data_IF_660351551097
#
_entry.id   IF_660351551097
#
_cell.length_a   1.000
_cell.length_b   1.000
_cell.length_c   1.000
_cell.angle_alpha   90.00
_cell.angle_beta   90.00
_cell.angle_gamma   90.00
#
_symmetry.space_group_name_H-M   'P 1'
#
loop_
_entity.id
_entity.type
_entity.pdbx_description
1 polymer ?
#
# COMPACT_ATOMS: atom_id res chain seq x y z
N UNK A 1 -28.68 0.42 -13.94
CA UNK A 1 -28.31 1.43 -13.71
C UNK A 1 -27.78 1.47 -11.70
N UNK A 2 -26.60 1.79 -12.32
CA UNK A 2 -25.78 1.41 -10.56
C UNK A 2 -26.48 2.74 -9.79
N UNK A 3 -26.40 2.19 -8.44
CA UNK A 3 -27.62 3.01 -7.66
C UNK A 3 -26.53 4.23 -7.20
N UNK A 4 -26.93 5.61 -7.07
CA UNK A 4 -26.25 6.74 -6.55
C UNK A 4 -25.32 6.58 -5.84
N UNK A 5 -24.18 6.87 -5.53
CA UNK A 5 -23.36 6.15 -4.42
C UNK A 5 -23.63 7.62 -3.21
N UNK A 6 -23.24 6.61 -2.10
CA UNK A 6 -23.91 7.60 -1.10
C UNK A 6 -22.34 8.06 -0.08
N UNK A 7 -22.24 8.93 -0.25
CA UNK A 7 -20.76 9.61 0.81
C UNK A 7 -20.67 9.49 1.82
N UNK A 8 -20.24 8.11 2.55
CA UNK A 8 -19.90 8.01 4.12
C UNK A 8 -18.36 9.09 4.54
N UNK A 9 -18.78 9.60 5.79
CA UNK A 9 -17.76 10.56 6.08
C UNK A 9 -17.64 10.42 7.67
N UNK A 10 -16.99 9.66 7.89
CA UNK A 10 -16.19 9.26 9.64
C UNK A 10 -16.24 10.24 10.87
N UNK A 11 -15.42 11.06 10.26
CA UNK A 11 -15.02 12.69 10.59
C UNK A 11 -14.86 13.44 10.38
N UNK A 12 -16.64 14.37 10.06
CA UNK A 12 -16.62 15.28 9.38
C UNK A 12 -15.58 16.76 9.75
N UNK A 13 -15.10 16.64 10.88
CA UNK A 13 -14.65 17.83 11.42
C UNK A 13 -13.05 18.06 10.89
N UNK A 14 -12.18 16.80 10.54
CA UNK A 14 -11.31 16.55 10.20
C UNK A 14 -11.05 16.24 8.86
N UNK A 15 -11.92 15.71 8.21
CA UNK A 15 -12.20 15.20 7.07
C UNK A 15 -12.47 15.90 5.53
N UNK A 16 -13.05 16.80 6.20
CA UNK A 16 -13.84 17.90 5.55
C UNK A 16 -13.01 19.47 6.18
N UNK A 17 -12.27 19.45 6.82
CA UNK A 17 -11.55 20.98 7.30
C UNK A 17 -11.48 21.59 6.43
N UNK A 18 -11.01 23.31 6.82
CA UNK A 18 -11.10 24.35 5.99
C UNK A 18 -9.39 24.35 5.55
N UNK A 19 -8.74 23.90 4.49
CA UNK A 19 -7.37 23.93 4.34
C UNK A 19 -6.18 24.62 4.80
N UNK A 20 -6.65 26.12 5.39
CA UNK A 20 -5.88 26.85 6.24
C UNK A 20 -5.69 26.88 7.30
N UNK A 21 -7.00 26.09 8.18
CA UNK A 21 -6.70 25.47 9.46
C UNK A 21 -6.07 24.50 9.31
N UNK A 22 -6.42 23.25 8.61
CA UNK A 22 -5.88 22.35 8.69
C UNK A 22 -4.18 22.18 8.17
N UNK A 23 -3.66 23.45 7.81
CA UNK A 23 -2.54 23.88 7.55
C UNK A 23 -1.69 24.55 8.88
N UNK A 24 -2.64 25.19 9.76
CA UNK A 24 -2.43 25.72 10.92
C UNK A 24 -2.29 24.71 12.13
N UNK A 25 -3.26 23.60 11.87
CA UNK A 25 -3.39 22.23 13.13
C UNK A 25 -2.11 21.38 12.83
N UNK A 26 -1.58 21.27 11.32
CA UNK A 26 -0.44 20.48 10.88
C UNK A 26 1.23 21.32 11.64
N UNK A 27 1.16 22.59 11.28
CA UNK A 27 1.98 23.60 11.39
C UNK A 27 2.17 23.31 13.48
N UNK A 28 1.66 23.33 14.13
CA UNK A 28 1.66 23.34 15.45
C UNK A 28 1.88 21.82 15.72
N UNK A 29 1.00 20.58 15.53
CA UNK A 29 1.10 19.09 15.59
C UNK A 29 3.04 18.92 14.92
N UNK A 30 3.66 19.18 14.12
CA UNK A 30 5.05 19.28 13.64
C UNK A 30 5.88 19.44 14.63
N UNK A 31 5.61 20.71 14.96
CA UNK A 31 6.23 21.36 16.66
C UNK A 31 6.39 20.47 17.20
N UNK A 32 5.54 20.26 18.51
CA UNK A 32 5.06 19.23 18.93
C UNK A 32 6.00 18.28 18.81
N UNK A 33 5.55 17.58 17.70
CA UNK A 33 6.85 16.06 17.35
C UNK A 33 8.16 16.29 16.94
N UNK A 34 8.16 17.73 16.39
CA UNK A 34 10.01 17.56 16.44
C UNK A 34 10.65 18.11 17.72
N UNK A 35 9.64 18.81 18.59
CA UNK A 35 10.47 18.82 20.15
C UNK A 35 10.52 17.36 20.53
N UNK A 36 9.13 16.64 20.67
CA UNK A 36 9.42 15.38 21.38
C UNK A 36 10.72 14.66 20.47
N UNK A 37 11.02 14.56 19.26
CA UNK A 37 12.00 13.68 18.71
C UNK A 37 12.96 14.19 18.82
N UNK A 38 13.56 15.51 18.71
CA UNK A 38 14.62 16.19 19.23
C UNK A 38 14.94 16.03 21.00
N UNK A 39 14.32 16.06 21.78
CA UNK A 39 14.13 15.91 23.61
C UNK A 39 14.72 14.30 23.43
N UNK A 40 14.04 13.19 22.44
CA UNK A 40 14.66 12.00 23.41
C UNK A 40 14.67 10.54 22.67
N UNK A 41 14.80 11.51 21.14
CA UNK A 41 15.59 10.47 20.09
C UNK A 41 17.15 11.35 19.53
N UNK A 42 18.32 10.56 20.01
CA UNK A 42 19.45 10.69 19.73
C UNK A 42 19.85 10.91 18.21
N UNK A 43 19.48 9.78 17.37
CA UNK A 43 19.34 10.57 16.37
C UNK A 43 19.15 11.22 15.66
N UNK A 44 18.00 11.91 15.63
CA UNK A 44 16.91 12.91 15.33
C UNK A 44 18.03 14.01 15.58
N UNK A 45 18.12 14.37 17.27
CA UNK A 45 18.70 15.68 17.53
C UNK A 45 20.86 15.57 16.94
N UNK A 46 20.94 14.62 16.94
CA UNK A 46 22.70 14.73 16.33
C UNK A 46 22.43 15.05 14.78
N UNK A 47 21.27 14.57 13.92
CA UNK A 47 21.03 15.13 12.57
C UNK A 47 20.65 16.82 12.67
N UNK A 48 20.12 17.15 13.06
CA UNK A 48 19.43 18.35 13.55
C UNK A 48 20.37 19.39 13.93
N UNK A 49 21.32 18.93 14.62
CA UNK A 49 22.24 19.47 15.41
C UNK A 49 23.51 19.97 14.46
N UNK A 50 23.62 18.78 13.44
CA UNK A 50 24.46 18.85 12.31
C UNK A 50 24.38 19.54 11.22
N UNK A 51 23.01 19.95 11.03
CA UNK A 51 22.18 21.00 9.86
C UNK A 51 22.12 22.49 10.54
N UNK A 52 22.23 22.40 11.90
CA UNK A 52 22.27 24.29 12.68
C UNK A 52 20.75 24.32 13.01
N UNK A 53 20.05 22.95 13.02
CA UNK A 53 18.63 23.13 12.80
C UNK A 53 17.80 23.20 14.16
N UNK A 54 17.32 23.98 15.41
CA UNK A 54 16.49 23.55 16.29
C UNK A 54 15.23 23.85 16.37
N UNK A 55 14.61 22.99 17.39
CA UNK A 55 12.54 22.79 17.48
C UNK A 55 12.27 24.04 17.41
N UNK A 56 13.01 25.16 18.07
CA UNK A 56 12.13 26.68 17.57
C UNK A 56 12.07 27.09 16.16
N UNK A 57 12.90 26.40 15.44
CA UNK A 57 13.23 27.26 13.99
C UNK A 57 12.40 26.25 12.62
N UNK A 58 11.30 25.49 13.64
CA UNK A 58 10.35 25.28 12.97
C UNK A 58 8.86 25.87 13.42
N UNK A 59 8.39 26.58 12.71
CA UNK A 59 7.34 27.15 13.01
C UNK A 59 6.26 27.13 11.72
N UNK A 60 6.05 26.43 11.01
CA UNK A 60 4.79 25.70 10.03
C UNK A 60 5.58 24.82 9.03
N UNK A 61 4.48 24.50 8.51
CA UNK A 61 4.78 22.95 7.58
C UNK A 61 5.82 23.47 6.60
N UNK A 62 6.13 25.14 6.12
CA UNK A 62 6.86 25.32 5.15
C UNK A 62 8.56 24.95 5.51
N UNK A 63 8.81 25.02 6.84
CA UNK A 63 9.49 24.80 7.49
C UNK A 63 10.36 23.63 7.68
N UNK A 64 9.31 22.26 6.95
CA UNK A 64 9.59 20.87 7.32
C UNK A 64 10.44 20.20 6.12
N UNK A 65 10.98 21.18 5.31
CA UNK A 65 12.43 21.26 4.41
C UNK A 65 13.20 21.28 5.58
N UNK A 66 13.73 22.06 6.15
CA UNK A 66 14.87 22.07 6.80
C UNK A 66 15.03 20.95 7.38
N UNK A 67 14.36 19.67 7.91
CA UNK A 67 14.30 18.48 8.86
C UNK A 67 14.98 17.61 8.01
N UNK A 68 16.06 16.65 8.51
CA UNK A 68 16.82 16.00 7.65
C UNK A 68 15.69 14.72 7.47
N UNK A 69 15.65 14.34 6.24
CA UNK A 69 15.61 12.75 5.95
C UNK A 69 15.48 11.35 6.98
N UNK A 70 14.68 10.74 7.22
CA UNK A 70 14.61 9.24 7.73
C UNK A 70 14.62 8.37 6.40
N UNK A 71 15.33 7.09 6.58
CA UNK A 71 15.27 6.01 5.25
C UNK A 71 15.00 4.30 6.21
N UNK A 72 14.64 3.99 5.37
CA UNK A 72 14.56 2.12 6.43
C UNK A 72 15.67 1.85 6.83
N UNK A 73 16.88 2.22 6.44
CA UNK A 73 18.17 1.69 7.00
C UNK A 73 18.19 2.33 8.44
N UNK A 74 17.70 3.48 8.69
CA UNK A 74 18.09 4.04 10.26
C UNK A 74 17.41 3.14 10.95
N UNK A 75 16.13 2.53 10.39
CA UNK A 75 15.01 1.90 11.55
C UNK A 75 15.74 0.23 11.45
N UNK A 76 16.72 -0.36 10.96
CA UNK A 76 17.29 -0.95 11.24
C UNK A 76 18.39 -0.86 11.97
N UNK A 77 19.50 0.00 11.59
CA UNK A 77 20.73 0.14 12.54
C UNK A 77 20.45 0.87 14.33
N UNK A 78 18.88 1.11 14.15
CA UNK A 78 18.35 1.65 15.74
C UNK A 78 17.58 0.17 16.55
N UNK A 79 17.87 -0.41 15.64
CA UNK A 79 17.01 -1.51 16.01
C UNK A 79 17.38 -2.24 17.39
N UNK A 80 16.43 -2.40 18.13
CA UNK A 80 15.27 -2.76 18.15
C UNK A 80 14.20 -1.08 18.71
N UNK A 81 14.68 -0.28 19.31
CA UNK A 81 14.34 0.29 20.27
C UNK A 81 15.21 2.03 20.24
N UNK A 82 15.99 2.16 19.69
CA UNK A 82 16.31 3.28 19.46
C UNK A 82 16.01 4.82 18.48
N UNK A 83 14.65 4.90 18.21
CA UNK A 83 14.11 5.35 17.82
C UNK A 83 12.43 5.54 18.71
N UNK A 84 12.68 5.21 19.65
CA UNK A 84 11.76 5.51 20.78
C UNK A 84 11.60 6.82 21.51
N UNK A 85 10.28 7.37 21.34
CA UNK A 85 10.53 8.53 21.55
C UNK A 85 9.53 8.93 22.62
N UNK A 86 9.59 7.41 23.66
CA UNK A 86 9.01 7.42 24.72
C UNK A 86 9.10 6.16 25.62
N UNK A 87 9.18 5.72 26.82
CA UNK A 87 9.64 4.85 27.91
C UNK A 87 9.23 3.97 27.16
N UNK A 88 9.60 2.69 27.25
CA UNK A 88 9.10 1.40 26.88
C UNK A 88 7.83 0.84 27.93
N UNK A 89 7.79 1.33 28.88
CA UNK A 89 6.48 1.21 29.62
C UNK A 89 5.38 1.85 29.24
N UNK A 90 5.31 2.48 28.18
CA UNK A 90 4.28 3.66 27.99
C UNK A 90 3.96 2.72 26.24
N UNK A 91 4.63 2.38 25.81
CA UNK A 91 4.79 1.43 24.46
C UNK A 91 3.46 0.07 24.51
N UNK A 92 2.53 0.16 24.21
CA UNK A 92 1.57 -1.05 24.60
C UNK A 92 1.67 -1.88 23.22
N UNK A 93 1.95 -1.50 22.21
CA UNK A 93 2.16 -2.67 21.19
C UNK A 93 3.51 -2.56 20.46
N UNK A 94 4.16 -3.34 20.38
CA UNK A 94 5.17 -3.79 19.10
C UNK A 94 4.75 -4.37 17.72
N UNK A 95 4.88 -3.44 16.48
CA UNK A 95 4.24 -4.20 15.43
C UNK A 95 6.07 -3.99 14.62
N UNK A 96 5.90 -5.12 13.45
CA UNK A 96 7.18 -4.80 12.30
C UNK A 96 6.54 -4.87 11.19
N UNK A 97 7.52 -4.95 10.00
CA UNK A 97 7.37 -5.16 8.72
C UNK A 97 8.47 -6.81 8.43
N UNK A 98 7.98 -6.93 7.09
CA UNK A 98 8.70 -8.43 6.87
C UNK A 98 9.98 -8.20 5.81
N UNK A 99 11.04 -8.06 7.19
CA UNK A 99 12.42 -7.96 6.51
C UNK A 99 12.51 -8.82 5.32
N UNK A 100 12.65 -8.62 4.13
CA UNK A 100 13.61 -9.73 3.16
C UNK A 100 14.82 -9.43 3.03
N UNK A 101 15.19 -9.26 4.27
CA UNK A 101 17.05 -8.88 4.00
C UNK A 101 17.51 -8.88 5.77
N UNK A 102 17.20 -9.46 6.34
CA UNK A 102 17.35 -10.36 7.86
C UNK A 102 16.62 -9.61 8.79
N UNK A 103 16.93 -8.54 9.82
CA UNK A 103 16.20 -7.74 11.16
C UNK A 103 15.30 -7.50 10.86
N UNK A 104 13.58 -7.78 11.12
CA UNK A 104 12.64 -6.82 10.84
C UNK A 104 13.04 -5.28 10.87
N UNK A 105 11.65 -4.62 10.86
CA UNK A 105 11.47 -3.14 11.58
C UNK A 105 10.53 -3.31 12.20
N UNK A 106 11.20 -2.91 13.55
CA UNK A 106 10.05 -2.94 14.49
C UNK A 106 9.35 -1.26 14.66
N UNK A 107 8.21 -1.06 15.14
CA UNK A 107 8.05 0.39 15.27
C UNK A 107 7.18 0.07 16.49
N UNK A 108 7.14 1.23 17.87
CA UNK A 108 6.22 0.87 18.96
C UNK A 108 5.09 2.00 18.76
N UNK A 109 4.10 1.68 19.47
CA UNK A 109 2.97 2.30 19.66
C UNK A 109 2.89 2.60 21.37
N UNK A 110 1.95 3.81 21.34
CA UNK A 110 1.40 4.20 22.54
C UNK A 110 0.00 3.85 22.47
N UNK A 111 -0.59 3.92 23.32
CA UNK A 111 -2.17 3.92 23.44
C UNK A 111 -2.83 4.90 22.55
N UNK A 112 -2.16 6.32 22.29
CA UNK A 112 -2.46 7.05 21.41
C UNK A 112 -2.83 7.17 20.03
N UNK A 113 -1.54 6.10 19.85
CA UNK A 113 -0.79 5.64 18.53
C UNK A 113 -1.99 4.54 18.06
N UNK A 114 -2.55 3.97 18.86
CA UNK A 114 -3.53 3.02 18.47
C UNK A 114 -4.47 3.10 18.29
N UNK A 115 -5.06 4.44 18.90
CA UNK A 115 -6.19 5.08 18.95
C UNK A 115 -6.55 6.18 17.57
N UNK A 116 -5.35 6.28 17.16
CA UNK A 116 -5.12 7.49 15.75
C UNK A 116 -5.41 6.16 14.68
N UNK A 117 -4.57 5.14 14.80
CA UNK A 117 -4.44 4.11 14.24
C UNK A 117 -5.68 3.63 13.53
N UNK A 118 -6.25 3.40 15.14
CA UNK A 118 -7.94 3.30 14.56
C UNK A 118 -8.99 3.68 13.94
N UNK A 119 -8.72 5.33 14.08
CA UNK A 119 -9.68 6.30 13.76
C UNK A 119 -9.36 6.41 11.88
N UNK A 120 -8.07 6.42 11.72
CA UNK A 120 -7.42 6.41 10.15
C UNK A 120 -8.08 5.16 9.48
N UNK A 121 -8.18 3.87 10.07
CA UNK A 121 -9.09 3.01 9.60
C UNK A 121 -10.59 2.55 9.36
N UNK A 122 -10.89 2.97 10.77
CA UNK A 122 -12.15 3.52 10.36
C UNK A 122 -12.66 4.68 9.74
N UNK A 123 -12.22 5.71 9.43
CA UNK A 123 -12.55 6.31 8.08
C UNK A 123 -12.79 5.82 6.78
N UNK A 124 -11.53 5.13 6.62
CA UNK A 124 -10.96 3.96 5.59
C UNK A 124 -12.45 3.39 4.95
N UNK A 125 -12.69 2.69 6.20
CA UNK A 125 -13.84 1.51 5.82
C UNK A 125 -15.10 2.46 5.44
N UNK A 126 -15.10 3.55 6.57
CA UNK A 126 -16.80 4.15 6.24
C UNK A 126 -16.35 5.01 4.62
N UNK A 127 -15.52 5.52 4.12
CA UNK A 127 -15.53 5.58 3.02
C UNK A 127 -15.61 4.74 1.77
N UNK A 128 -15.61 3.40 1.94
CA UNK A 128 -15.63 2.32 1.58
C UNK A 128 -17.24 2.02 1.63
N UNK A 129 -17.69 2.80 1.78
CA UNK A 129 -19.61 2.00 2.42
C UNK A 129 -19.85 1.65 3.55
N UNK A 130 -18.68 1.14 4.53
CA UNK A 130 -18.50 0.56 5.62
C UNK A 130 -19.73 1.16 6.95
N UNK A 131 -20.03 0.29 7.52
CA UNK A 131 -21.46 1.07 8.66
C UNK A 131 -20.85 -0.08 10.02
N UNK A 132 -22.17 0.43 10.68
CA UNK A 132 -22.51 -0.46 11.64
C UNK A 132 -23.01 -1.89 11.38
N UNK A 133 -23.75 -2.18 10.45
CA UNK A 133 -24.89 -3.32 9.99
C UNK A 133 -24.11 -4.09 8.62
N UNK A 134 -22.40 -3.93 8.93
CA UNK A 134 -21.90 -4.39 8.27
C UNK A 134 -21.27 -5.66 8.61
N UNK A 135 -21.01 -7.11 8.13
CA UNK A 135 -20.03 -7.91 8.40
C UNK A 135 -18.90 -7.98 7.98
N UNK A 136 -17.27 -7.79 8.74
CA UNK A 136 -16.45 -7.16 7.84
C UNK A 136 -15.09 -8.43 8.06
N UNK A 137 -15.07 -9.48 6.81
CA UNK A 137 -14.43 -10.51 7.00
C UNK A 137 -12.73 -10.17 6.72
N UNK A 138 -12.19 -10.35 7.56
CA UNK A 138 -10.55 -9.81 7.41
C UNK A 138 -9.69 -10.80 7.36
N UNK A 139 -9.00 -10.99 6.48
CA UNK A 139 -8.26 -11.68 5.53
C UNK A 139 -6.97 -11.00 5.02
N UNK A 140 -6.57 -10.71 6.27
CA UNK A 140 -5.11 -9.91 6.43
C UNK A 140 -4.82 -10.71 7.82
N UNK A 141 -2.82 -11.07 7.70
CA UNK A 141 -2.47 -11.62 8.60
C UNK A 141 -2.70 -11.04 10.10
N UNK A 142 -2.81 -12.09 11.41
CA UNK A 142 -2.17 -11.14 12.64
C UNK A 142 -1.17 -11.56 13.03
N UNK A 143 -0.77 -10.98 13.98
CA UNK A 143 0.60 -10.80 14.78
C UNK A 143 1.58 -9.78 14.72
N UNK A 144 2.52 -9.74 14.18
CA UNK A 144 3.41 -8.57 14.23
C UNK A 144 2.98 -8.14 12.77
N UNK A 145 2.28 -8.01 12.06
CA UNK A 145 2.12 -7.12 10.77
C UNK A 145 0.86 -6.31 10.95
N UNK A 146 1.13 -4.86 10.71
CA UNK A 146 -0.63 -3.88 10.99
C UNK A 146 -1.75 -4.53 10.40
N UNK A 147 -1.31 -5.27 9.29
CA UNK A 147 -2.62 -5.23 8.12
C UNK A 147 -4.14 -5.84 9.25
N UNK A 148 -3.80 -6.86 9.74
CA UNK A 148 -5.10 -7.59 10.18
C UNK A 148 -5.69 -7.09 11.48
N UNK A 149 -4.56 -6.41 12.53
CA UNK A 149 -5.19 -5.70 13.77
C UNK A 149 -5.66 -4.75 13.27
N UNK A 150 -5.13 -3.91 12.43
CA UNK A 150 -5.63 -2.17 11.94
C UNK A 150 -7.23 -1.88 11.43
N UNK A 151 -7.47 -3.36 10.53
CA UNK A 151 -8.18 -4.11 9.78
C UNK A 151 -9.74 -3.75 10.88
N UNK A 152 -9.01 -4.49 11.82
CA UNK A 152 -9.98 -5.01 13.11
C UNK A 152 -9.97 -3.75 13.74
N UNK A 153 -9.56 -3.57 14.16
CA UNK A 153 -9.97 -2.33 15.39
C UNK A 153 -10.84 -1.14 14.38
N UNK A 154 -10.30 -1.06 13.24
CA UNK A 154 -10.87 0.22 12.52
C UNK A 154 -12.56 -0.46 12.50
N UNK A 155 -12.68 -1.40 12.27
CA UNK A 155 -14.02 -2.16 11.71
C UNK A 155 -15.07 -2.61 13.00
N UNK A 156 -14.50 -2.46 14.39
CA UNK A 156 -14.52 -2.47 15.56
C UNK A 156 -15.38 -1.02 16.04
N UNK A 157 -14.19 -0.13 15.57
CA UNK A 157 -14.93 1.29 15.84
C UNK A 157 -15.92 2.02 14.64
N UNK A 158 -16.13 1.56 13.72
CA UNK A 158 -17.65 1.89 13.42
C UNK A 158 -18.93 0.97 13.75
N UNK A 159 -18.52 0.18 14.62
CA UNK A 159 -19.58 -0.86 15.31
C UNK A 159 -20.35 -2.03 14.08
N UNK A 160 -18.98 -1.73 12.99
CA UNK A 160 -19.13 -3.69 12.47
C UNK A 160 -18.91 -4.85 13.12
N UNK A 161 -19.49 -5.97 12.76
CA UNK A 161 -19.29 -7.08 13.31
C UNK A 161 -18.15 -7.62 12.12
N UNK A 162 -16.75 -8.78 12.96
CA UNK A 162 -15.74 -8.41 12.58
C UNK A 162 -15.94 -10.24 12.28
N UNK A 163 -15.38 -11.35 11.31
CA UNK A 163 -14.97 -12.36 11.03
C UNK A 163 -13.28 -11.79 11.04
N UNK A 164 -12.47 -12.59 12.04
CA UNK A 164 -10.93 -12.19 12.35
C UNK A 164 -10.77 -13.43 11.50
N UNK A 165 -10.11 -13.48 10.26
CA UNK A 165 -10.05 -15.08 10.04
C UNK A 165 -8.69 -15.10 9.58
N UNK A 166 -7.69 -14.11 9.66
CA UNK A 166 -6.79 -14.22 9.52
C UNK A 166 -5.65 -14.42 7.98
N UNK A 167 -5.07 -14.73 7.37
CA UNK A 167 -4.66 -15.12 5.90
C UNK A 167 -4.23 -16.42 5.75
N UNK A 168 -4.67 -17.08 4.89
CA UNK A 168 -4.33 -18.61 4.43
C UNK A 168 -5.79 -19.17 4.27
N UNK A 169 -6.05 -20.29 4.45
CA UNK A 169 -7.06 -21.36 4.36
C UNK A 169 -8.47 -21.08 3.50
N UNK A 170 -8.49 -21.28 1.88
CA UNK A 170 -9.40 -20.04 1.14
C UNK A 170 -10.21 -21.16 1.14
N UNK A 171 -10.27 -22.22 1.86
CA UNK A 171 -11.90 -23.35 1.79
C UNK A 171 -12.63 -22.60 2.87
N UNK A 172 -11.67 -22.06 3.79
CA UNK A 172 -12.28 -21.89 4.75
C UNK A 172 -12.62 -20.56 5.14
N UNK A 173 -12.28 -19.41 4.36
CA UNK A 173 -12.24 -18.07 3.78
C UNK A 173 -13.72 -18.25 3.20
N UNK A 174 -13.97 -18.85 2.34
CA UNK A 174 -15.07 -18.95 1.23
C UNK A 174 -16.46 -19.36 2.17
N UNK A 175 -16.18 -20.26 3.16
CA UNK A 175 -16.93 -21.13 4.08
C UNK A 175 -17.33 -19.87 5.29
N UNK A 176 -17.00 -19.00 5.56
CA UNK A 176 -17.48 -18.38 6.80
C UNK A 176 -17.73 -17.24 5.72
N UNK A 177 -17.58 -16.74 4.76
CA UNK A 177 -17.80 -15.53 3.68
C UNK A 177 -19.09 -16.08 3.60
N UNK A 178 -19.50 -16.79 2.70
CA UNK A 178 -21.30 -17.57 2.25
C UNK A 178 -21.59 -17.68 3.63
N UNK A 179 -21.56 -18.39 4.90
CA UNK A 179 -22.39 -18.70 6.07
C UNK A 179 -22.60 -17.87 6.92
N UNK A 180 -21.58 -17.01 7.22
CA UNK A 180 -21.95 -16.04 7.75
C UNK A 180 -22.14 -14.63 7.08
N UNK A 181 -22.06 -14.93 5.80
CA UNK A 181 -22.96 -13.18 5.34
C UNK A 181 -21.93 -12.07 5.56
N UNK A 182 -20.83 -12.36 5.33
CA UNK A 182 -19.82 -11.12 4.98
C UNK A 182 -20.76 -9.99 4.13
N UNK A 183 -20.10 -8.84 4.47
CA UNK A 183 -20.92 -7.89 3.55
C UNK A 183 -19.86 -6.78 3.07
N UNK A 184 -18.12 -7.06 3.69
CA UNK A 184 -17.24 -6.70 3.36
C UNK A 184 -16.29 -7.47 3.59
N UNK A 185 -14.87 -7.58 2.43
CA UNK A 185 -13.36 -7.90 2.58
C UNK A 185 -12.41 -6.97 2.51
N UNK A 186 -12.11 -7.64 4.04
CA UNK A 186 -10.35 -7.01 4.00
C UNK A 186 -9.10 -7.79 3.47
N UNK A 187 -8.22 -7.02 2.82
CA UNK A 187 -7.16 -8.19 2.49
C UNK A 187 -6.52 -7.98 1.13
N UNK A 188 -5.36 -8.71 0.72
CA UNK A 188 -4.70 -8.00 -0.70
C UNK A 188 -5.38 -8.81 -1.98
N UNK A 189 -5.08 -7.48 -2.51
CA UNK A 189 -5.41 -7.33 -3.81
C UNK A 189 -5.69 -8.68 -4.77
N UNK A 190 -4.15 -9.23 -4.56
CA UNK A 190 -4.11 -10.89 -5.56
C UNK A 190 -4.87 -12.04 -4.58
N UNK A 191 -4.91 -11.98 -3.20
CA UNK A 191 -5.64 -12.77 -2.24
C UNK A 191 -7.01 -12.81 -3.12
N UNK A 192 -7.86 -11.65 -2.90
CA UNK A 192 -9.38 -11.20 -3.41
C UNK A 192 -9.41 -11.69 -4.84
N UNK A 193 -8.48 -11.40 -5.98
CA UNK A 193 -8.64 -12.03 -6.99
C UNK A 193 -9.01 -13.63 -7.18
N UNK A 194 -7.76 -13.93 -6.50
CA UNK A 194 -7.85 -15.43 -5.79
C UNK A 194 -9.16 -16.33 -5.74
N UNK A 195 -9.73 -15.26 -4.34
CA UNK A 195 -11.03 -16.20 -3.55
C UNK A 195 -12.40 -15.36 -4.55
N UNK A 196 -12.49 -14.58 -5.28
CA UNK A 196 -13.17 -14.29 -6.42
C UNK A 196 -13.08 -15.16 -7.64
N UNK A 197 -12.14 -15.62 -8.07
CA UNK A 197 -12.23 -16.59 -8.83
C UNK A 197 -12.43 -18.33 -8.84
N UNK A 198 -12.40 -18.52 -7.34
CA UNK A 198 -12.44 -19.69 -6.31
C UNK A 198 -14.00 -19.84 -6.25
N UNK A 199 -14.66 -18.68 -5.89
CA UNK A 199 -15.88 -18.65 -5.58
C UNK A 199 -16.82 -18.87 -6.85
N UNK A 200 -16.56 -18.09 -7.86
CA UNK A 200 -16.85 -18.03 -9.28
C UNK A 200 -16.43 -19.65 -9.76
N UNK A 201 -15.84 -20.51 -9.80
CA UNK A 201 -15.33 -21.68 -10.23
C UNK A 201 -16.05 -22.78 -9.29
N UNK A 202 -16.37 -22.34 -8.39
CA UNK A 202 -17.32 -23.26 -7.49
C UNK A 202 -18.60 -23.18 -7.60
N UNK A 203 -19.06 -22.23 -8.26
CA UNK A 203 -20.93 -21.84 -8.20
C UNK A 203 -20.99 -21.47 -6.79
N UNK A 204 -20.38 -20.75 -6.04
CA UNK A 204 -20.86 -20.15 -5.07
C UNK A 204 -21.14 -18.49 -4.87
N UNK A 205 -21.29 -17.40 -6.09
CA UNK A 205 -21.34 -16.10 -6.17
C UNK A 205 -22.41 -15.93 -5.70
N UNK A 206 -23.76 -16.66 -5.97
CA UNK A 206 -25.10 -16.52 -5.25
C UNK A 206 -25.52 -16.29 -3.65
N UNK A 207 -24.23 -16.77 -3.19
CA UNK A 207 -24.27 -17.05 -1.86
C UNK A 207 -23.74 -15.81 -1.33
N UNK A 208 -22.87 -15.12 -1.83
CA UNK A 208 -21.39 -14.09 -1.36
C UNK A 208 -22.57 -12.85 -0.99
N UNK A 209 -22.53 -12.36 -0.20
CA UNK A 209 -23.28 -10.91 0.01
C UNK A 209 -22.68 -9.47 0.03
N UNK A 210 -21.07 -9.83 -0.38
CA UNK A 210 -20.19 -8.29 -0.11
C UNK A 210 -20.72 -7.26 -1.24
N UNK A 211 -20.60 -6.57 -1.06
CA UNK A 211 -20.98 -4.88 -0.95
C UNK A 211 -19.94 -4.30 -1.83
N UNK A 212 -19.14 -4.10 -0.33
CA UNK A 212 -17.52 -3.35 -0.84
C UNK A 212 -16.24 -4.15 -0.09
N UNK A 213 -15.23 -3.45 -0.24
CA UNK A 213 -13.57 -3.88 0.07
C UNK A 213 -12.76 -3.10 0.08
N UNK A 214 -11.99 -3.40 1.15
CA UNK A 214 -10.64 -2.56 1.24
C UNK A 214 -9.49 -3.13 1.21
N UNK A 215 -8.65 -3.21 0.04
CA UNK A 215 -7.33 -3.64 -0.72
C UNK A 215 -5.94 -2.98 -0.54
N UNK A 216 -4.90 -3.59 0.05
CA UNK A 216 -3.77 -3.10 0.02
C UNK A 216 -2.73 -3.68 0.11
N UNK A 217 -1.56 -3.45 1.02
CA UNK A 217 -0.41 -4.00 1.19
C UNK A 217 0.98 -4.79 0.12
N UNK A 218 -0.22 -4.11 -1.50
CA UNK A 218 0.78 -4.66 -2.13
C UNK A 218 -0.14 -3.37 -3.46
N UNK A 219 0.84 -3.34 -4.43
CA UNK A 219 0.88 -2.25 -5.30
C UNK A 219 -0.74 -3.23 -6.20
N UNK A 220 -1.63 -2.46 -7.17
CA UNK A 220 -2.55 -3.46 -8.05
C UNK A 220 -3.31 -2.12 -9.15
N UNK A 221 -3.64 -3.01 -10.49
CA UNK A 221 -3.72 -2.31 -11.61
C UNK A 221 -5.56 -1.60 -11.36
N UNK A 222 -5.51 -0.64 -12.07
CA UNK A 222 -7.29 -0.23 -12.27
C UNK A 222 -7.84 -1.89 -12.96
N UNK A 223 -7.11 -2.18 -14.07
CA UNK A 223 -7.99 -3.27 -14.88
C UNK A 223 -8.04 -4.68 -13.59
N UNK A 224 -6.79 -4.96 -12.86
CA UNK A 224 -7.27 -6.02 -11.51
C UNK A 224 -8.45 -5.52 -10.81
N UNK A 225 -8.80 -4.21 -10.10
CA UNK A 225 -9.59 -3.96 -9.66
C UNK A 225 -11.18 -4.51 -10.52
N UNK A 226 -10.92 -3.65 -11.74
CA UNK A 226 -12.51 -3.86 -12.56
C UNK A 226 -12.53 -5.37 -13.26
N UNK A 227 -11.88 -6.44 -13.27
CA UNK A 227 -11.67 -7.77 -12.79
C UNK A 227 -12.10 -8.25 -11.45
N UNK A 228 -12.12 -7.81 -10.70
CA UNK A 228 -12.43 -8.20 -9.14
C UNK A 228 -13.88 -7.89 -9.03
N UNK A 229 -14.31 -6.37 -9.39
CA UNK A 229 -15.86 -6.34 -9.50
C UNK A 229 -16.68 -6.86 -10.01
N UNK A 230 -16.30 -7.04 -11.45
CA UNK A 230 -17.00 -8.06 -12.63
C UNK A 230 -17.69 -9.03 -11.86
N UNK A 231 -16.52 -9.65 -11.47
CA UNK A 231 -17.10 -11.45 -10.79
C UNK A 231 -17.82 -11.17 -9.29
N UNK A 232 -17.68 -10.08 -8.17
CA UNK A 232 -18.16 -10.22 -7.13
C UNK A 232 -19.35 -9.29 -7.06
N UNK A 233 -19.90 -8.47 -7.85
CA UNK A 233 -20.49 -7.11 -8.31
C UNK A 233 -20.72 -6.23 -7.28
N UNK A 234 -19.27 -5.81 -6.68
CA UNK A 234 -19.18 -5.16 -5.61
C UNK A 234 -18.05 -3.15 -5.73
N UNK A 235 -17.99 -2.72 -4.84
CA UNK A 235 -16.74 -1.88 -5.01
C UNK A 235 -15.76 -2.08 -4.06
N UNK A 236 -14.55 -2.27 -4.84
CA UNK A 236 -13.30 -2.20 -4.65
C UNK A 236 -12.41 -0.90 -4.76
N UNK A 237 -12.16 -0.56 -3.16
CA UNK A 237 -11.69 0.17 -2.88
C UNK A 237 -9.62 -0.11 -2.46
N UNK A 238 -9.11 1.24 -2.67
CA UNK A 238 -7.54 0.92 -2.17
C UNK A 238 -7.49 1.76 -0.69
N UNK A 239 -6.57 1.04 0.01
CA UNK A 239 -5.83 1.30 1.23
C UNK A 239 -4.73 1.31 1.07
N UNK A 240 -3.60 2.50 1.95
CA UNK A 240 -2.16 2.55 1.31
C UNK A 240 -1.89 2.68 3.07
N UNK A 241 -0.78 2.46 3.30
CA UNK A 241 -0.05 2.70 4.97
C UNK A 241 1.56 1.93 5.27
N UNK A 242 2.36 2.48 5.96
CA UNK A 242 3.24 1.52 6.35
C UNK A 242 3.34 1.33 7.99
N UNK A 243 3.91 0.19 8.04
CA UNK A 243 4.07 -0.27 9.67
C UNK A 243 4.56 1.04 10.65
N UNK A 244 5.67 1.10 9.76
CA UNK A 244 6.61 2.46 10.78
C UNK A 244 5.41 4.25 10.62
N UNK A 245 4.93 4.08 9.93
CA UNK A 245 3.90 5.70 9.44
C UNK A 245 2.52 5.34 10.50
N UNK A 246 1.85 4.64 10.41
CA UNK A 246 0.80 3.95 10.92
C UNK A 246 -0.18 2.72 10.72
N UNK A 247 0.44 1.79 9.76
CA UNK A 247 0.14 0.61 9.77
C UNK A 247 -1.69 1.21 8.42
N UNK A 248 -2.02 0.42 8.03
CA UNK A 248 -2.88 0.84 7.12
C UNK A 248 -3.73 1.89 7.42
N UNK A 249 -4.22 2.41 6.16
CA UNK A 249 -4.85 3.38 6.52
C UNK A 249 -4.70 4.99 6.76
N UNK A 250 -3.19 5.03 6.55
CA UNK A 250 -2.62 6.60 6.18
C UNK A 250 -3.36 7.19 5.20
N UNK A 251 -3.49 6.58 4.37
CA UNK A 251 -4.40 6.93 2.70
C UNK A 251 -5.10 5.80 2.37
N UNK A 252 -6.14 6.43 1.94
CA UNK A 252 -7.91 5.74 1.84
C UNK A 252 -8.25 6.10 0.44
N UNK A 253 -9.17 4.73 -0.23
CA UNK A 253 -9.75 5.50 -1.36
C UNK A 253 -11.65 5.74 -0.39
N UNK A 254 -12.06 6.41 -1.32
CA UNK A 254 -13.57 6.72 -0.96
C UNK A 254 -14.20 6.29 -2.55
N UNK A 255 -15.63 5.95 -2.48
CA UNK A 255 -16.09 5.38 -3.77
C UNK A 255 -16.31 6.21 -5.08
N UNK A 256 -15.67 7.06 -5.55
CA UNK A 256 -15.15 7.89 -6.13
C UNK A 256 -13.91 6.99 -7.27
N UNK A 257 -12.76 6.82 -6.18
CA UNK A 257 -11.97 5.74 -6.61
C UNK A 257 -10.79 6.26 -7.63
N UNK A 258 -11.07 8.15 -7.11
CA UNK A 258 -9.77 8.69 -8.01
C UNK A 258 -8.68 9.23 -7.12
N UNK A 259 -7.92 8.34 -6.75
CA UNK A 259 -6.93 8.14 -5.41
C UNK A 259 -7.37 8.54 -4.20
N UNK A 260 -6.53 8.17 -3.35
CA UNK A 260 -6.15 7.63 -1.93
C UNK A 260 -6.42 9.02 -1.35
N UNK A 261 -7.28 9.66 -0.44
CA UNK A 261 -7.38 10.86 0.84
C UNK A 261 -6.19 10.51 1.98
N UNK A 262 -5.51 11.30 1.70
CA UNK A 262 -3.80 11.59 2.99
C UNK A 262 -4.84 11.55 4.49
N UNK A 263 -4.70 11.17 5.29
CA UNK A 263 -4.54 11.50 6.51
C UNK A 263 -4.20 12.95 6.92
N UNK A 264 -4.46 14.18 6.42
CA UNK A 264 -3.46 14.95 6.85
C UNK A 264 -3.47 15.54 8.15
N UNK A 265 -4.21 15.84 8.85
CA UNK A 265 -4.51 15.55 10.38
C UNK A 265 -3.87 14.78 11.48
N UNK A 266 -3.35 13.62 10.58
CA UNK A 266 -2.33 12.62 11.46
C UNK A 266 -0.80 12.62 10.87
N UNK A 267 -0.34 13.41 8.90
CA UNK A 267 0.55 12.55 8.63
C UNK A 267 0.66 14.16 7.80
N UNK A 268 1.81 14.57 7.29
CA UNK A 268 2.25 15.78 6.49
C UNK A 268 2.53 14.91 5.31
N UNK A 269 2.24 15.34 4.01
CA UNK A 269 2.86 14.47 3.10
C UNK A 269 3.98 15.21 2.13
N UNK A 270 4.79 14.45 1.52
CA UNK A 270 5.58 15.21 0.69
C UNK A 270 5.73 14.93 -0.87
N UNK A 271 6.12 15.00 -1.87
CA UNK A 271 6.44 14.26 -3.00
C UNK A 271 7.81 14.73 -3.35
N UNK A 272 8.44 14.34 -3.30
CA UNK A 272 10.22 14.91 -3.75
C UNK A 272 10.32 14.09 -5.01
N UNK A 273 11.75 15.01 -5.46
CA UNK A 273 12.81 14.39 -6.70
C UNK A 273 13.86 13.40 -6.17
N UNK A 274 13.70 11.92 -6.31
CA UNK A 274 14.59 10.85 -5.60
C UNK A 274 16.32 11.07 -5.64
N UNK A 275 16.37 11.49 -6.50
CA UNK A 275 17.92 11.92 -6.75
C UNK A 275 18.33 13.15 -5.74
N UNK A 276 17.52 14.69 -6.12
CA UNK A 276 17.63 15.57 -4.94
C UNK A 276 17.35 16.07 -4.34
N UNK A 277 16.02 15.02 -3.74
CA UNK A 277 15.63 14.96 -2.21
C UNK A 277 14.48 16.63 -2.33
N UNK A 278 15.07 17.25 -3.59
CA UNK A 278 13.77 18.62 -3.43
C UNK A 278 12.56 18.52 -3.72
N UNK A 279 11.64 19.01 -2.85
CA UNK A 279 9.89 18.81 -2.92
C UNK A 279 9.48 19.02 -4.73
N UNK A 280 8.54 18.26 -5.07
CA UNK A 280 7.78 18.52 -6.06
C UNK A 280 6.94 19.06 -6.37
N UNK A 281 6.13 20.01 -7.02
CA UNK A 281 4.66 20.72 -7.17
C UNK A 281 3.54 19.47 -7.14
N UNK A 282 2.48 19.86 -7.07
CA UNK A 282 1.38 19.05 -7.35
C UNK A 282 0.90 18.83 -8.58
N UNK A 283 0.87 17.39 -8.72
CA UNK A 283 0.81 16.77 -10.28
C UNK A 283 1.88 15.82 -10.99
N UNK A 284 2.95 16.39 -10.43
CA UNK A 284 4.32 15.57 -10.27
C UNK A 284 4.69 14.25 -9.97
N UNK A 285 5.16 13.53 -10.73
CA UNK A 285 5.56 12.06 -9.76
C UNK A 285 6.75 11.89 -9.76
N UNK A 286 6.96 11.59 -8.17
CA UNK A 286 8.03 11.52 -7.37
C UNK A 286 8.31 10.28 -5.93
N UNK A 287 9.45 10.64 -5.78
CA UNK A 287 9.45 9.48 -3.95
C UNK A 287 8.69 10.40 -3.02
N UNK A 288 7.43 9.55 -2.07
CA UNK A 288 6.59 9.42 -1.26
C UNK A 288 7.28 9.98 -0.06
N UNK A 289 7.21 11.01 0.50
CA UNK A 289 7.46 10.89 2.13
C UNK A 289 6.94 11.90 2.75
N UNK A 290 6.55 11.01 4.35
CA UNK A 290 5.55 11.36 5.08
C UNK A 290 6.39 11.66 6.29
N UNK A 291 5.91 12.61 7.31
CA UNK A 291 6.12 12.86 8.72
C UNK A 291 4.75 12.62 9.07
N UNK A 292 4.73 12.00 10.34
CA UNK A 292 3.83 11.77 11.39
C UNK A 292 4.04 12.82 12.04
N UNK A 293 2.42 13.12 12.77
CA UNK A 293 2.48 14.36 13.73
C UNK A 293 1.41 14.15 14.54
N UNK A 294 0.95 13.08 14.89
CA UNK A 294 0.30 12.67 16.06
C UNK A 294 0.94 11.39 16.19
N UNK A 295 1.74 10.57 16.16
CA UNK A 295 2.40 9.72 16.41
C UNK A 295 3.03 9.96 17.40
N UNK A 296 3.32 9.69 18.80
CA UNK A 296 4.21 9.22 19.95
C UNK A 296 5.17 8.63 20.03
N UNK A 297 4.79 7.53 20.37
CA UNK A 297 5.64 6.38 20.55
C UNK A 297 7.18 6.33 19.94
N UNK A 298 6.81 6.23 18.13
CA UNK A 298 8.24 6.43 17.36
C UNK A 298 7.54 7.01 16.27
N UNK A 299 7.35 8.11 16.44
CA UNK A 299 7.50 9.34 14.89
C UNK A 299 8.23 8.96 14.23
N UNK A 300 7.86 9.89 13.05
CA UNK A 300 9.06 9.34 11.63
C UNK A 300 8.93 11.26 11.28
N UNK A 301 9.70 11.80 11.44
CA UNK A 301 10.48 13.06 10.11
C UNK A 301 10.46 12.68 9.24
N UNK A 302 10.29 13.19 7.96
CA UNK A 302 10.62 12.90 6.52
C UNK A 302 10.89 12.06 6.05
N UNK A 303 10.14 11.02 6.69
CA UNK A 303 10.32 9.51 5.97
C UNK A 303 10.31 8.92 4.69
N UNK A 304 11.44 8.40 3.83
CA UNK A 304 11.63 8.67 2.99
C UNK A 304 10.65 6.94 2.02
N UNK A 305 9.90 6.73 1.25
CA UNK A 305 9.05 5.43 1.65
C UNK A 305 9.80 4.68 0.42
N UNK A 306 10.03 5.22 -0.81
CA UNK A 306 10.35 4.75 -1.93
C UNK A 306 9.52 4.80 -2.81
N UNK A 307 8.06 4.87 -2.07
CA UNK A 307 7.28 4.83 -3.44
C UNK A 307 7.01 5.98 -4.11
N UNK A 308 6.85 5.51 -5.60
CA UNK A 308 6.74 6.50 -6.31
C UNK A 308 4.84 6.63 -6.35
N UNK A 309 4.64 8.20 -6.63
CA UNK A 309 3.11 8.95 -6.58
C UNK A 309 3.74 10.43 -7.12
N UNK A 310 1.87 10.35 -7.10
CA UNK A 310 1.69 12.49 -7.03
C UNK A 310 0.52 12.36 -6.13
N UNK A 311 0.89 13.74 -5.89
CA UNK A 311 -0.71 14.23 -4.48
C UNK A 311 -1.56 15.10 -5.99
N UNK A 312 -2.60 15.03 -5.98
CA UNK A 312 -3.57 15.12 -6.58
C UNK A 312 -4.84 16.55 -5.87
N UNK A 313 -4.32 17.44 -6.31
CA UNK A 313 -4.85 18.87 -5.57
C UNK A 313 -6.36 19.34 -5.63
N UNK A 314 -7.30 18.53 -6.97
CA UNK A 314 -8.54 18.77 -7.28
C UNK A 314 -9.12 18.01 -6.19
N UNK A 315 -10.53 19.18 -5.71
CA UNK A 315 -11.31 18.90 -4.96
C UNK A 315 -12.69 17.41 -5.33
N UNK A 316 -12.13 15.99 -4.41
CA UNK A 316 -12.98 14.86 -4.75
C UNK A 316 -14.73 15.51 -3.97
N UNK A 317 -15.05 14.44 -5.40
CA UNK A 317 -16.81 14.81 -5.19
C UNK A 317 -17.52 14.01 -3.90
N UNK A 318 -16.94 13.24 -3.07
CA UNK A 318 -17.12 13.00 -2.01
C UNK A 318 -17.11 13.98 -1.00
N UNK A 319 -16.61 15.05 -0.48
CA UNK A 319 -16.90 16.06 0.12
C UNK A 319 -16.03 15.96 1.13
N UNK A 320 -14.72 15.50 0.94
CA UNK A 320 -13.40 15.66 1.56
C UNK A 320 -12.43 16.88 1.41
N UNK A 321 -12.07 17.72 1.95
CA UNK A 321 -10.74 18.45 1.48
C UNK A 321 -9.54 17.69 2.01
N UNK A 322 -9.51 16.76 2.32
CA UNK A 322 -7.88 15.87 2.56
C UNK A 322 -7.75 15.85 0.71
N UNK A 323 -5.98 16.18 0.43
CA UNK A 323 -5.23 15.78 -0.28
C UNK A 323 -5.52 14.38 -0.78
N UNK A 324 -4.91 14.38 -2.03
CA UNK A 324 -5.32 12.78 -2.47
C UNK A 324 -3.83 12.71 -2.97
N UNK A 325 -3.39 11.01 -3.20
CA UNK A 325 -2.40 10.81 -3.46
C UNK A 325 -3.26 9.63 -4.95
N UNK A 326 -1.94 9.39 -5.82
CA UNK A 326 -2.79 8.85 -6.83
C UNK A 326 -2.03 7.18 -6.78
N UNK A 327 -2.60 6.08 -6.84
CA UNK A 327 -1.86 4.96 -7.00
C UNK A 327 -0.55 5.01 -7.32
N UNK A 328 0.08 4.22 -6.23
CA UNK A 328 1.51 4.18 -6.39
C UNK A 328 1.85 3.43 -7.90
N UNK A 329 2.75 3.90 -8.36
CA UNK A 329 3.52 3.27 -9.94
C UNK A 329 4.73 2.42 -9.97
N UNK A 330 5.23 2.31 -8.85
CA UNK A 330 6.62 1.70 -8.67
C UNK A 330 7.47 1.75 -7.60
N UNK A 331 8.25 1.44 -6.82
CA UNK A 331 9.14 1.98 -5.90
C UNK A 331 10.69 2.24 -6.50
N UNK A 332 11.10 2.97 -5.76
CA UNK A 332 12.90 3.36 -6.08
C UNK A 332 13.51 2.13 -5.98
N UNK A 333 13.65 1.43 -5.19
CA UNK A 333 13.97 0.39 -4.96
C UNK A 333 13.84 -1.18 -5.21
N UNK A 334 12.75 -1.04 -5.42
CA UNK A 334 11.93 -2.17 -6.50
C UNK A 334 12.66 -2.01 -7.84
N UNK A 335 13.24 -1.37 -8.07
CA UNK A 335 13.67 -0.42 -9.49
C UNK A 335 14.81 -2.13 -9.87
N UNK A 336 14.43 -2.18 -11.08
CA UNK A 336 15.47 -3.64 -11.61
C UNK A 336 16.41 -2.42 -13.02
N UNK A 337 17.94 -2.45 -12.79
CA UNK A 337 18.24 -1.38 -14.01
C UNK A 337 18.49 -2.77 -14.45
N UNK A 338 18.17 -2.72 -15.73
CA UNK A 338 18.25 -3.90 -16.82
C UNK A 338 18.94 -3.36 -17.87
N UNK A 339 20.44 -3.56 -18.34
CA UNK A 339 20.94 -2.86 -19.97
C UNK A 339 21.15 -1.29 -19.46
N UNK A 340 21.21 -0.73 -18.28
CA UNK A 340 20.70 0.59 -18.04
C UNK A 340 19.74 1.66 -18.41
N UNK A 341 18.57 0.56 -18.81
CA UNK A 341 17.34 0.81 -18.72
C UNK A 341 16.67 0.55 -16.92
N UNK A 342 15.84 1.45 -16.26
CA UNK A 342 14.94 1.09 -14.98
C UNK A 342 13.72 0.63 -15.66
N UNK A 343 13.39 -0.30 -14.80
CA UNK A 343 12.55 -1.68 -15.22
C UNK A 343 11.65 -1.71 -13.99
N UNK A 344 10.17 -1.61 -14.12
CA UNK A 344 9.68 -1.45 -12.68
C UNK A 344 8.41 -2.66 -12.70
N UNK A 345 8.19 -3.04 -11.96
CA UNK A 345 7.78 -4.42 -12.13
C UNK A 345 5.91 -3.82 -12.03
N UNK A 346 5.82 -3.39 -12.11
CA UNK A 346 4.22 -2.47 -12.62
C UNK A 346 4.06 -1.95 -13.83
N UNK A 347 5.23 -1.78 -14.40
CA UNK A 347 5.36 -1.67 -16.03
C UNK A 347 5.01 -3.13 -16.59
N UNK A 348 5.54 -4.12 -16.57
CA UNK A 348 5.61 -5.19 -17.04
C UNK A 348 3.78 -5.97 -16.29
N UNK A 349 3.34 -5.27 -15.31
CA UNK A 349 1.77 -5.83 -15.04
C UNK A 349 0.67 -5.06 -15.86
N UNK A 350 1.65 -3.39 -16.08
CA UNK A 350 0.63 -2.58 -17.06
C UNK A 350 0.59 -3.49 -18.41
N UNK A 351 2.08 -4.23 -18.73
CA UNK A 351 2.01 -4.44 -20.36
C UNK A 351 1.10 -5.85 -20.52
N UNK A 352 0.30 -6.61 -19.37
CA UNK A 352 -0.31 -7.89 -19.40
C UNK A 352 -2.03 -8.32 -19.14
N UNK A 353 -2.07 -6.50 -18.65
CA UNK A 353 -3.45 -6.12 -18.41
C UNK A 353 -4.36 -6.28 -19.61
N UNK A 354 -5.47 -6.54 -19.29
CA UNK A 354 -6.59 -7.23 -20.68
C UNK A 354 -6.12 -7.74 -21.82
N UNK A 355 -5.11 -8.49 -21.58
CA UNK A 355 -4.89 -9.61 -22.77
C UNK A 355 -5.62 -10.48 -21.77
N UNK A 356 -6.94 -10.93 -23.44
CA UNK A 356 -7.28 -12.53 -23.23
C UNK A 356 -5.99 -13.83 -23.01
N UNK A 357 -6.12 -14.89 -22.28
CA UNK A 357 -5.42 -15.72 -22.31
C UNK A 357 -4.48 -15.71 -21.04
N UNK A 358 -4.47 -14.40 -20.21
CA UNK A 358 -3.47 -14.20 -18.93
C UNK A 358 -3.62 -13.95 -18.26
N UNK A 359 -3.48 -15.15 -17.20
CA UNK A 359 -4.18 -14.83 -15.47
C UNK A 359 -2.71 -13.93 -14.97
N UNK A 360 -3.88 -13.14 -13.92
CA UNK A 360 -2.83 -12.37 -13.40
C UNK A 360 -1.82 -12.41 -12.14
N UNK A 361 -1.44 -13.96 -12.82
CA UNK A 361 0.05 -14.00 -12.06
C UNK A 361 1.88 -14.36 -13.20
N UNK A 362 2.59 -13.71 -12.81
CA UNK A 362 3.51 -13.37 -12.99
C UNK A 362 4.70 -13.09 -12.45
N UNK A 363 6.06 -13.57 -12.59
CA UNK A 363 7.45 -13.17 -12.11
C UNK A 363 8.57 -12.73 -12.92
N UNK A 364 8.87 -12.01 -12.67
CA UNK A 364 10.06 -11.52 -13.30
C UNK A 364 11.64 -12.32 -12.73
N UNK A 365 12.73 -12.50 -13.59
CA UNK A 365 13.20 -13.43 -13.25
C UNK A 365 14.56 -12.79 -14.07
N UNK A 366 15.53 -11.98 -13.49
CA UNK A 366 16.57 -11.57 -13.67
C UNK A 366 18.21 -12.52 -13.64
N UNK A 367 18.61 -12.63 -14.72
CA UNK A 367 20.09 -13.28 -14.69
C UNK A 367 20.99 -12.31 -15.44
N UNK A 368 21.84 -12.51 -15.02
CA UNK A 368 23.58 -12.31 -15.79
C UNK A 368 24.24 -12.93 -16.67
N UNK A 369 24.33 -13.08 -17.87
CA UNK A 369 24.65 -14.30 -18.55
C UNK A 369 26.02 -13.75 -19.51
N UNK A 370 27.14 -13.77 -19.68
CA UNK A 370 28.52 -13.25 -20.46
C UNK A 370 28.36 -12.17 -19.95
N UNK A 371 28.37 -11.24 -19.11
CA UNK A 371 28.30 -9.90 -18.14
C UNK A 371 26.87 -8.97 -19.02
N UNK A 372 26.22 -9.89 -19.49
CA UNK A 372 24.76 -8.99 -19.67
C UNK A 372 23.70 -9.47 -19.27
N UNK A 373 22.64 -8.78 -18.71
CA UNK A 373 21.41 -8.67 -17.90
C UNK A 373 20.42 -9.02 -18.61
N UNK A 374 20.01 -10.39 -18.46
CA UNK A 374 18.85 -10.86 -19.15
C UNK A 374 17.24 -10.41 -18.49
N UNK A 375 16.53 -10.30 -18.90
CA UNK A 375 15.47 -10.06 -18.11
C UNK A 375 14.08 -11.87 -18.99
N UNK A 376 13.79 -12.33 -17.91
CA UNK A 376 12.91 -13.25 -18.34
C UNK A 376 11.63 -13.09 -17.56
N UNK A 377 10.32 -12.58 -18.52
CA UNK A 377 9.00 -12.39 -17.26
C UNK A 377 8.28 -13.92 -18.11
N UNK A 378 8.23 -14.37 -16.90
CA UNK A 378 6.94 -15.96 -16.78
C UNK A 378 5.76 -15.56 -16.28
N UNK A 379 4.63 -16.10 -17.12
CA UNK A 379 2.82 -15.57 -17.33
C UNK A 379 2.51 -16.65 -17.34
N UNK A 380 1.04 -16.97 -16.06
CA UNK A 380 0.73 -17.80 -16.45
C UNK A 380 -0.44 -17.51 -17.27
N UNK A 381 -0.20 -18.75 -18.15
CA UNK A 381 -1.96 -18.63 -18.92
C UNK A 381 -3.31 -18.97 -18.38
N UNK A 382 -4.12 -18.46 -19.09
CA UNK A 382 -5.48 -18.65 -17.78
C UNK A 382 -5.94 -20.19 -18.08
N UNK A 383 -6.97 -20.51 -17.70
CA UNK A 383 -7.76 -21.97 -17.89
C UNK A 383 -7.84 -22.38 -19.33
N UNK A 384 -8.91 -21.03 -19.54
CA UNK A 384 -9.41 -21.20 -21.14
C UNK A 384 -8.39 -21.03 -22.45
N UNK A 385 -7.02 -20.59 -22.13
CA UNK A 385 -5.91 -20.52 -23.44
C UNK A 385 -4.99 -21.86 -23.35
N UNK A 386 -4.96 -22.78 -21.97
CA UNK A 386 -4.08 -23.78 -21.68
C UNK A 386 -5.21 -24.85 -22.50
N UNK A 387 -4.90 -24.86 -23.69
CA UNK A 387 -4.96 -25.67 -24.51
C UNK A 387 -3.82 -25.83 -25.68
N UNK A 388 -4.46 -27.42 -26.27
CA UNK A 388 -3.40 -28.01 -27.33
C UNK A 388 -3.09 -27.28 -28.56
N UNK A 389 -3.58 -25.99 -28.79
CA UNK A 389 -3.28 -24.85 -30.39
C UNK A 389 -1.98 -24.10 -29.93
N UNK A 390 -0.84 -24.97 -30.21
CA UNK A 390 0.53 -24.07 -30.24
C UNK A 390 0.41 -22.81 -30.77
N UNK A 391 -0.29 -22.48 -32.15
CA UNK A 391 -0.35 -21.16 -32.72
C UNK A 391 -0.93 -20.00 -31.94
N UNK A 392 -1.79 -20.13 -31.06
CA UNK A 392 -2.42 -19.13 -30.59
C UNK A 392 -1.55 -18.70 -29.11
N UNK A 393 -0.89 -19.94 -28.34
CA UNK A 393 0.01 -19.78 -27.51
C UNK A 393 0.79 -18.94 -28.06
N UNK A 394 2.14 -18.68 -29.06
CA UNK A 394 2.90 -18.50 -29.74
C UNK A 394 2.60 -16.87 -30.13
N UNK A 395 1.19 -16.54 -30.52
CA UNK A 395 0.74 -15.07 -31.23
C UNK A 395 0.44 -14.84 -30.39
N UNK A 396 -0.05 -15.32 -28.34
CA UNK A 396 -0.58 -14.42 -27.36
C UNK A 396 0.76 -13.98 -26.85
N UNK A 397 2.32 -15.14 -26.74
CA UNK A 397 3.54 -14.85 -26.56
C UNK A 397 4.14 -13.38 -27.55
N UNK A 398 3.93 -13.36 -28.77
CA UNK A 398 4.78 -12.69 -29.72
C UNK A 398 3.79 -11.35 -28.79
N UNK A 399 2.57 -10.76 -28.82
CA UNK A 399 2.21 -9.88 -27.92
C UNK A 399 2.48 -8.91 -27.24
N UNK A 400 3.26 -10.10 -26.37
CA UNK A 400 3.38 -9.77 -25.28
C UNK A 400 4.77 -9.05 -25.10
N UNK A 401 5.53 -10.18 -25.59
CA UNK A 401 6.52 -9.23 -25.94
C UNK A 401 6.79 -8.42 -26.52
N UNK A 402 6.22 -8.16 -27.90
CA UNK A 402 5.86 -6.54 -28.54
C UNK A 402 5.50 -5.58 -27.47
N UNK A 403 4.59 -5.85 -26.21
CA UNK A 403 3.78 -4.85 -25.55
C UNK A 403 4.95 -4.67 -24.23
N UNK A 404 5.88 -5.27 -23.68
CA UNK A 404 7.06 -5.11 -22.87
C UNK A 404 7.82 -4.33 -23.57
N UNK A 405 8.42 -5.19 -24.57
CA UNK A 405 9.46 -4.11 -25.33
C UNK A 405 8.82 -2.41 -26.02
N UNK A 406 7.58 -2.35 -26.02
CA UNK A 406 7.35 -1.10 -26.50
C UNK A 406 6.83 0.16 -25.16
N UNK A 407 6.27 -0.59 -24.22
CA UNK A 407 6.46 0.23 -22.65
C UNK A 407 7.44 -0.05 -22.18
N UNK A 408 8.30 -0.60 -22.08
CA UNK A 408 9.45 -0.79 -21.21
C UNK A 408 10.92 -0.83 -21.79
N UNK A 409 11.16 -0.80 -22.99
CA UNK A 409 11.67 -0.16 -24.00
C UNK A 409 13.45 -1.58 -24.05
N UNK A 410 12.66 -2.16 -23.44
CA UNK A 410 13.91 -3.36 -23.21
C UNK A 410 13.17 -4.86 -24.02
N UNK A 411 13.92 -5.42 -24.66
CA UNK A 411 13.83 -6.69 -24.97
C UNK A 411 13.63 -7.57 -23.60
N UNK A 412 12.12 -8.49 -23.39
CA UNK A 412 12.63 -9.74 -22.41
C UNK A 412 11.77 -10.93 -22.74
N UNK A 413 12.69 -11.56 -22.33
CA UNK A 413 12.10 -13.49 -23.24
C UNK A 413 10.95 -13.60 -22.22
N UNK A 414 9.56 -13.84 -22.99
CA UNK A 414 8.29 -14.25 -22.47
C UNK A 414 8.26 -15.64 -22.53
N UNK A 415 7.73 -15.99 -21.23
CA UNK A 415 7.81 -17.34 -21.03
C UNK A 415 5.93 -17.40 -20.41
N UNK A 416 4.88 -18.27 -21.42
CA UNK A 416 3.97 -18.63 -20.81
C UNK A 416 3.77 -20.29 -20.31
N UNK A 417 3.73 -19.85 -18.95
CA UNK A 417 3.54 -21.15 -17.55
C UNK A 417 2.15 -21.73 -17.43
N UNK A 418 1.94 -23.02 -17.24
CA UNK A 418 0.71 -23.29 -17.14
C UNK A 418 -0.24 -22.80 -16.17
N UNK A 419 -1.50 -22.91 -15.98
CA UNK A 419 -2.27 -22.35 -14.38
C UNK A 419 -1.98 -22.59 -13.75
N UNK A 420 -1.67 -21.54 -12.69
CA UNK A 420 -1.48 -22.56 -11.24
C UNK A 420 -0.12 -22.96 -10.59
N UNK A 421 0.75 -22.61 -11.88
CA UNK A 421 2.24 -22.98 -11.83
C UNK A 421 3.06 -21.85 -11.23
N UNK A 422 2.77 -20.86 -10.59
CA UNK A 422 3.69 -19.91 -10.28
C UNK A 422 3.44 -19.32 -8.85
N UNK A 423 3.84 -19.57 -7.78
CA UNK A 423 3.55 -19.59 -6.39
C UNK A 423 2.66 -18.81 -5.92
N UNK A 424 1.82 -19.47 -5.07
CA UNK A 424 0.64 -17.65 -4.35
C UNK A 424 1.13 -17.99 -3.29
N UNK A 425 1.66 -16.25 -2.91
CA UNK A 425 2.03 -15.67 -1.45
C UNK A 425 0.37 -15.77 -0.80
N UNK A 426 0.38 -16.09 0.70
CA UNK A 426 -0.34 -16.10 1.66
C UNK A 426 -0.06 -14.58 2.05
N UNK A 427 0.30 -13.36 1.57
CA UNK A 427 1.09 -12.22 1.93
C UNK A 427 1.29 -11.73 0.77
N UNK A 428 2.32 -10.57 0.68
CA UNK A 428 3.07 -9.60 0.22
C UNK A 428 3.69 -10.22 -1.16
N UNK A 429 2.85 -10.31 -2.68
CA UNK A 429 3.60 -11.46 -3.56
C UNK A 429 5.21 -10.80 -3.82
N UNK A 430 5.78 -12.36 -3.83
CA UNK A 430 6.92 -12.03 -4.49
C UNK A 430 7.35 -12.28 -5.92
N UNK A 431 7.51 -11.07 -6.54
CA UNK A 431 7.10 -10.49 -7.58
C UNK A 431 8.74 -10.82 -8.57
N UNK A 432 9.66 -10.96 -8.01
CA UNK A 432 11.01 -10.75 -8.77
C UNK A 432 11.75 -12.17 -8.25
N UNK A 433 13.26 -12.84 -9.27
CA UNK A 433 13.70 -13.38 -8.67
C UNK A 433 15.25 -12.38 -9.23
N UNK A 434 15.96 -11.93 -8.67
CA UNK A 434 16.98 -11.64 -9.02
C UNK A 434 18.76 -12.23 -8.92
N UNK A 435 18.83 -13.10 -10.00
CA UNK A 435 20.09 -14.53 -9.79
C UNK A 435 21.43 -13.38 -9.79
N UNK A 436 21.73 -12.12 -9.97
CA UNK A 436 22.81 -11.86 -10.31
C UNK A 436 23.74 -11.04 -9.29
N UNK A 437 23.32 -11.85 -8.54
CA UNK A 437 24.09 -11.63 -7.48
C UNK A 437 24.58 -10.00 -7.00
N UNK A 438 23.92 -9.54 -7.18
CA UNK A 438 23.49 -8.01 -6.71
C UNK A 438 22.88 -8.03 -5.24
N UNK A 439 23.97 -8.08 -4.17
CA UNK A 439 23.35 -7.71 -2.68
C UNK A 439 23.36 -6.05 -3.18
N UNK A 440 22.31 -5.64 -2.68
CA UNK A 440 22.22 -4.39 -2.44
C UNK A 440 23.16 -4.02 -1.33
N UNK A 441 24.01 -3.40 -1.45
CA UNK A 441 25.47 -2.53 -0.84
C UNK A 441 24.40 -1.30 0.03
#
# INVERSE_FOLDING_TARGET
MKQPKIHRIYNPIMECMERTKLRELQGKRLRETVELEYANVPLYRERMDAMGVKPEDINSVDDLKKLPFMEKTDLRDQFPYGLLAQKLTDIVRIQGSSGTTGKPIVTGYTENDIEVWTEMVARALTAAGGNADDVIQICYGYGLFTGGLGAHQGAQRIGATVIPMSAGNTERQMMMMTELGATMLCCTPSYATYLAETLRDRGLLDKVKLKAGIFGAEPWTEEMREHLESILDFDACDIYGLTEIGGPGVAFECLEKHGMHVNEDHVIVEIINPETGEPLPYGESGELVFTTITKTGMPMLRYRTHDITRLIAEPCPCGRTLIRMSRLTGRTDDMLVIRGVNVFPSQIEACLVGLEGVAPFYMLIVDRVNSTDKLEVQIEMSEEMFTDKVSEIESLRSTITERIKSIVGIAAKVTLVPPKSLPRSEGKAKRIIDNRGLTNK
#
